data_IF_555731279036
#
_entry.id   IF_555731279036
#
_cell.length_a   1.000
_cell.length_b   1.000
_cell.length_c   1.000
_cell.angle_alpha   90.00
_cell.angle_beta   90.00
_cell.angle_gamma   90.00
#
_symmetry.space_group_name_H-M   'P 1'
#
loop_
_entity.id
_entity.type
_entity.pdbx_description
1 polymer ?
#
# COMPACT_ATOMS: atom_id res chain seq x y z
N UNK A 1 93.89 -30.96 -26.46
CA UNK A 1 93.02 -31.85 -26.04
C UNK A 1 91.81 -31.16 -24.72
N UNK A 2 90.61 -31.09 -25.53
CA UNK A 2 89.59 -29.95 -24.92
C UNK A 2 88.25 -30.36 -25.57
N UNK A 3 87.44 -31.16 -24.60
CA UNK A 3 86.25 -31.62 -24.52
C UNK A 3 84.74 -30.50 -24.87
N UNK A 4 84.65 -30.58 -26.05
CA UNK A 4 83.41 -29.55 -25.83
C UNK A 4 81.83 -30.13 -25.85
N UNK A 5 81.53 -29.86 -24.67
CA UNK A 5 80.26 -30.19 -23.89
C UNK A 5 79.33 -29.28 -25.20
N UNK A 6 78.32 -29.81 -25.48
CA UNK A 6 77.04 -29.17 -25.92
C UNK A 6 75.80 -29.10 -24.82
N UNK A 7 75.64 -28.31 -24.23
CA UNK A 7 74.51 -27.72 -23.60
C UNK A 7 72.51 -28.40 -24.90
N UNK A 8 72.05 -29.19 -24.62
CA UNK A 8 71.04 -28.85 -25.23
C UNK A 8 69.74 -28.37 -24.54
N UNK A 9 69.33 -27.14 -25.16
CA UNK A 9 68.33 -26.50 -24.98
C UNK A 9 67.31 -27.27 -24.56
N UNK A 10 66.42 -27.29 -23.46
CA UNK A 10 65.07 -28.18 -23.64
C UNK A 10 64.12 -26.77 -23.30
N UNK A 11 63.44 -26.80 -24.58
CA UNK A 11 61.84 -25.55 -24.48
C UNK A 11 60.93 -26.54 -23.51
N UNK A 12 60.60 -26.03 -22.68
CA UNK A 12 59.66 -26.30 -21.38
C UNK A 12 58.37 -25.25 -22.57
N UNK A 13 57.69 -25.77 -23.03
CA UNK A 13 56.25 -25.39 -22.93
C UNK A 13 55.52 -25.43 -21.93
N UNK A 14 54.99 -24.25 -21.30
CA UNK A 14 54.16 -23.75 -20.36
C UNK A 14 52.41 -23.91 -20.90
N UNK A 15 52.03 -25.18 -20.55
CA UNK A 15 50.60 -25.26 -21.01
C UNK A 15 49.80 -24.23 -19.73
N UNK A 16 49.64 -23.07 -20.18
CA UNK A 16 48.65 -22.67 -19.30
C UNK A 16 47.00 -23.51 -19.05
N UNK A 17 46.77 -23.74 -18.11
CA UNK A 17 45.57 -24.51 -17.77
C UNK A 17 45.09 -23.39 -17.26
N UNK A 18 43.84 -22.90 -17.42
CA UNK A 18 42.77 -21.68 -17.72
C UNK A 18 42.00 -22.72 -16.90
N UNK A 19 41.81 -22.69 -15.04
CA UNK A 19 40.97 -23.34 -14.58
C UNK A 19 39.92 -22.18 -14.51
N UNK A 20 38.73 -22.57 -15.26
CA UNK A 20 37.30 -22.07 -14.87
C UNK A 20 36.93 -22.31 -13.85
N UNK A 21 37.13 -21.68 -12.64
CA UNK A 21 36.20 -21.59 -11.99
C UNK A 21 34.88 -21.01 -12.13
N UNK A 22 34.26 -22.33 -12.27
CA UNK A 22 32.92 -22.11 -12.57
C UNK A 22 32.42 -21.59 -11.26
N UNK A 23 32.46 -20.03 -10.52
CA UNK A 23 31.75 -19.85 -9.52
C UNK A 23 29.91 -20.48 -10.06
N UNK A 24 30.14 -22.16 -9.38
CA UNK A 24 28.45 -21.63 -8.88
C UNK A 24 27.76 -20.80 -7.74
N UNK A 25 27.18 -19.67 -8.12
CA UNK A 25 26.26 -19.51 -7.73
C UNK A 25 25.34 -20.28 -6.86
N UNK A 26 25.55 -21.06 -5.80
CA UNK A 26 24.49 -21.96 -5.07
C UNK A 26 23.39 -21.12 -4.55
N UNK A 27 22.57 -20.96 -5.50
CA UNK A 27 21.46 -20.23 -5.05
C UNK A 27 20.99 -20.37 -3.94
N UNK A 28 21.51 -20.17 -2.57
CA UNK A 28 21.29 -20.53 -1.38
C UNK A 28 19.66 -20.37 -1.36
N UNK A 29 19.08 -21.35 -1.06
CA UNK A 29 17.79 -21.30 -0.47
C UNK A 29 17.74 -20.34 1.09
N UNK A 30 17.16 -19.58 0.55
CA UNK A 30 16.74 -18.34 1.94
C UNK A 30 15.88 -19.10 2.76
N UNK A 31 16.48 -19.70 3.79
CA UNK A 31 15.49 -20.46 5.03
C UNK A 31 15.10 -19.54 5.70
N UNK A 32 13.78 -19.28 5.90
CA UNK A 32 13.04 -18.75 6.88
C UNK A 32 13.67 -19.58 8.13
N UNK A 33 14.12 -18.79 9.10
CA UNK A 33 14.68 -19.45 10.26
C UNK A 33 12.84 -18.77 11.31
N UNK A 34 12.63 -20.04 12.25
CA UNK A 34 12.04 -19.29 13.14
C UNK A 34 12.45 -18.41 13.96
N UNK A 35 11.28 -16.87 13.68
CA UNK A 35 12.45 -15.70 14.42
C UNK A 35 12.63 -14.65 13.17
N UNK A 36 12.73 -14.62 12.17
CA UNK A 36 12.54 -14.02 11.15
C UNK A 36 11.45 -13.12 11.17
N UNK A 37 12.17 -11.63 10.89
CA UNK A 37 11.40 -10.12 11.49
C UNK A 37 10.50 -10.17 9.28
N UNK A 38 10.08 -9.21 9.08
CA UNK A 38 9.66 -8.98 7.87
C UNK A 38 8.34 -7.71 7.74
N UNK A 39 7.71 -7.57 6.90
CA UNK A 39 6.76 -6.09 7.06
C UNK A 39 5.63 -6.79 5.78
N UNK A 40 4.14 -5.22 6.12
CA UNK A 40 3.44 -5.64 5.21
C UNK A 40 3.01 -4.40 4.74
N UNK A 41 2.49 -4.77 3.31
CA UNK A 41 3.14 -3.73 2.97
C UNK A 41 1.11 -3.60 1.63
N UNK A 42 0.77 -1.88 1.71
CA UNK A 42 -0.26 -1.81 1.29
C UNK A 42 -0.03 -0.83 -0.06
N UNK A 43 -0.62 0.18 -0.03
CA UNK A 43 -0.24 1.35 -1.16
C UNK A 43 0.41 2.52 -0.21
N UNK A 44 0.46 2.38 0.89
CA UNK A 44 0.91 3.51 1.62
C UNK A 44 2.58 3.45 1.79
N UNK A 45 3.09 2.30 1.34
CA UNK A 45 4.33 1.81 1.49
C UNK A 45 5.28 2.35 -0.27
N UNK A 46 4.24 3.02 -1.11
CA UNK A 46 4.54 3.05 -2.54
C UNK A 46 4.74 1.79 -3.53
N UNK A 47 4.99 1.96 -4.09
CA UNK A 47 5.42 0.90 -5.29
C UNK A 47 6.23 0.17 -5.27
N UNK A 48 7.07 0.41 -4.32
CA UNK A 48 8.22 -0.93 -4.38
C UNK A 48 8.04 -1.02 -3.12
N UNK A 49 7.29 -0.95 -2.26
CA UNK A 49 7.41 -0.89 -0.98
C UNK A 49 8.32 -0.35 0.00
N UNK A 50 8.55 -1.12 1.39
CA UNK A 50 10.00 -0.55 2.17
C UNK A 50 10.01 -1.53 2.50
N UNK A 51 11.11 -1.84 3.05
CA UNK A 51 11.95 -2.67 4.31
C UNK A 51 12.71 -2.04 5.62
N UNK A 52 12.11 -2.23 6.86
CA UNK A 52 12.43 -1.07 7.46
C UNK A 52 13.73 -1.11 8.16
N UNK A 53 14.09 -2.57 8.24
CA UNK A 53 15.79 -3.12 8.67
C UNK A 53 16.20 -3.96 7.73
N UNK A 54 17.48 -4.02 7.80
CA UNK A 54 18.47 -4.97 7.13
C UNK A 54 18.18 -6.52 7.34
N UNK A 55 17.63 -6.40 8.46
CA UNK A 55 17.35 -7.87 8.89
C UNK A 55 15.48 -8.36 8.89
N UNK A 56 15.21 -7.28 8.19
CA UNK A 56 13.60 -7.97 7.20
C UNK A 56 13.89 -9.08 6.06
N UNK A 57 13.29 -9.95 6.21
CA UNK A 57 13.47 -11.14 5.41
C UNK A 57 12.22 -11.64 4.53
N UNK A 58 10.89 -10.87 5.01
CA UNK A 58 10.08 -11.11 4.19
C UNK A 58 9.02 -9.71 4.10
N UNK A 59 8.06 -9.68 3.01
CA UNK A 59 7.29 -8.76 3.08
C UNK A 59 5.40 -9.67 2.22
N UNK A 60 4.28 -9.21 3.48
CA UNK A 60 2.73 -9.64 3.09
C UNK A 60 2.54 -8.83 2.63
N UNK A 61 2.12 -8.72 1.43
CA UNK A 61 1.86 -7.75 0.61
C UNK A 61 0.11 -8.10 -0.18
N UNK A 62 -0.76 -6.91 -0.11
CA UNK A 62 -2.28 -6.51 -0.47
C UNK A 62 -2.31 -6.75 -2.01
N UNK A 63 -3.24 -7.51 -2.19
CA UNK A 63 -3.70 -7.59 -3.33
C UNK A 63 -4.73 -6.97 -3.90
N UNK A 64 -5.31 -6.55 -2.68
CA UNK A 64 -6.74 -5.85 -2.56
C UNK A 64 -7.66 -5.81 -1.61
N UNK A 65 -9.04 -6.41 -2.28
CA UNK A 65 -9.87 -6.66 -1.26
C UNK A 65 -11.35 -6.44 -1.44
N UNK A 66 -12.60 -6.18 -0.42
CA UNK A 66 -13.53 -6.02 -0.80
C UNK A 66 -14.19 -4.36 0.13
N UNK A 67 -14.86 -3.94 -0.61
CA UNK A 67 -15.20 -2.59 0.33
C UNK A 67 -16.33 -2.85 1.24
N UNK A 68 -16.78 -1.77 2.02
CA UNK A 68 -18.09 -1.46 2.44
C UNK A 68 -19.47 -1.90 1.78
N UNK A 69 -19.14 -1.20 0.65
CA UNK A 69 -20.56 -1.09 -0.71
C UNK A 69 -20.33 -2.88 -1.04
N UNK A 70 -19.63 -3.81 -0.99
CA UNK A 70 -19.32 -5.42 -1.85
C UNK A 70 -18.45 -5.14 -2.70
N UNK A 71 -17.70 -4.05 -3.44
CA UNK A 71 -17.10 -4.15 -4.64
C UNK A 71 -15.53 -4.52 -4.25
N UNK A 72 -14.83 -5.56 -5.32
CA UNK A 72 -13.99 -5.34 -5.26
C UNK A 72 -12.87 -4.77 -5.91
N UNK A 73 -12.27 -4.48 -5.38
CA UNK A 73 -10.88 -3.41 -5.49
C UNK A 73 -9.44 -4.31 -5.86
N UNK A 74 -8.52 -3.91 -6.74
CA UNK A 74 -7.11 -4.22 -6.88
C UNK A 74 -6.19 -3.08 -6.47
N UNK A 75 -5.32 -3.88 -5.60
CA UNK A 75 -4.28 -3.14 -5.05
C UNK A 75 -3.28 -2.48 -6.28
N UNK A 76 -3.04 -1.42 -6.38
CA UNK A 76 -2.18 -0.84 -7.87
C UNK A 76 -0.85 -1.06 -7.41
N UNK A 77 -0.45 -1.21 -6.20
CA UNK A 77 1.12 -1.34 -6.08
C UNK A 77 1.77 -2.89 -5.98
N UNK A 78 0.46 -4.26 -5.65
CA UNK A 78 0.93 -5.34 -5.72
C UNK A 78 1.77 -6.11 -6.42
N UNK A 79 1.95 -5.91 -7.98
CA UNK A 79 2.97 -6.20 -8.21
C UNK A 79 4.29 -5.83 -9.13
N UNK A 80 3.99 -4.64 -8.63
CA UNK A 80 5.37 -3.80 -8.63
C UNK A 80 5.96 -4.20 -6.90
N UNK A 81 5.45 -4.36 -5.93
CA UNK A 81 6.09 -4.29 -4.34
C UNK A 81 6.74 -6.36 -4.44
N UNK A 82 5.60 -6.71 -4.87
CA UNK A 82 6.15 -8.21 -5.22
C UNK A 82 7.55 -8.50 -6.33
N UNK A 83 7.27 -7.82 -7.54
CA UNK A 83 8.43 -7.71 -7.69
C UNK A 83 9.33 -7.20 -7.09
N UNK A 84 9.82 -5.87 -6.19
CA UNK A 84 10.79 -5.41 -5.54
C UNK A 84 11.36 -6.44 -4.57
N UNK A 85 10.23 -6.79 -3.56
CA UNK A 85 10.53 -7.90 -2.40
C UNK A 85 11.28 -8.86 -2.98
N UNK A 86 11.22 -9.80 -4.36
CA UNK A 86 12.05 -10.51 -4.99
C UNK A 86 13.33 -10.16 -5.65
N UNK A 87 13.21 -9.12 -6.01
CA UNK A 87 14.75 -8.64 -6.15
C UNK A 87 15.68 -7.83 -5.33
N UNK A 88 15.33 -8.05 -4.34
CA UNK A 88 15.77 -7.64 -3.02
C UNK A 88 15.97 -8.75 -2.28
N UNK A 89 16.23 -10.48 -3.13
CA UNK A 89 16.46 -11.76 -2.16
C UNK A 89 15.33 -11.99 -1.01
N UNK A 90 14.22 -11.20 -1.01
CA UNK A 90 13.04 -11.46 0.03
C UNK A 90 12.18 -12.45 -0.40
N UNK A 91 11.14 -12.76 0.83
CA UNK A 91 10.07 -13.87 0.27
C UNK A 91 8.98 -12.95 0.31
N UNK A 92 8.33 -12.99 -1.17
CA UNK A 92 6.70 -11.74 -1.09
C UNK A 92 5.49 -13.04 -1.03
N UNK A 93 4.93 -12.61 0.01
CA UNK A 93 3.27 -13.16 0.84
C UNK A 93 2.39 -12.64 -0.19
N UNK A 94 0.84 -12.75 0.19
CA UNK A 94 0.16 -11.50 -0.18
C UNK A 94 -1.02 -12.12 1.26
N UNK A 95 -1.96 -10.83 0.92
CA UNK A 95 -3.46 -10.89 1.75
C UNK A 95 -4.25 -10.36 0.90
N UNK A 96 -5.26 -10.41 1.50
CA UNK A 96 -6.26 -10.08 0.77
C UNK A 96 -7.40 -9.52 1.74
N UNK A 97 -7.77 -8.02 1.81
CA UNK A 97 -8.86 -7.29 2.75
C UNK A 97 -9.90 -7.72 2.78
N UNK A 98 -10.60 -8.50 3.68
CA UNK A 98 -11.82 -9.45 4.11
C UNK A 98 -12.76 -8.60 4.24
N UNK A 99 -13.20 -7.77 3.85
CA UNK A 99 -14.41 -7.01 4.88
C UNK A 99 -15.68 -7.31 3.94
N UNK A 100 -16.85 -7.72 5.05
CA UNK A 100 -18.41 -8.31 4.95
C UNK A 100 -18.45 -9.48 3.71
N UNK A 101 -17.31 -10.28 3.88
CA UNK A 101 -17.78 -11.65 3.27
C UNK A 101 -18.52 -12.25 4.21
N UNK A 102 -19.68 -12.90 4.13
CA UNK A 102 -20.75 -13.72 5.11
C UNK A 102 -20.98 -14.91 4.74
N UNK A 103 -21.02 -15.11 3.22
CA UNK A 103 -21.47 -16.17 3.05
C UNK A 103 -19.94 -16.91 1.82
N UNK A 104 -20.28 -18.09 1.87
CA UNK A 104 -19.38 -19.47 0.94
C UNK A 104 -19.56 -18.23 -0.54
N UNK A 105 -20.74 -18.37 -0.99
CA UNK A 105 -20.48 -17.58 -2.37
C UNK A 105 -19.58 -16.39 -2.71
N UNK A 106 -19.66 -15.46 -1.66
CA UNK A 106 -19.02 -13.97 -1.58
C UNK A 106 -17.82 -14.47 -1.62
N UNK A 107 -16.95 -15.54 -0.76
CA UNK A 107 -15.89 -15.91 -0.96
C UNK A 107 -15.72 -16.59 -1.96
N UNK A 108 -16.23 -17.40 -2.38
CA UNK A 108 -15.86 -17.77 -4.18
C UNK A 108 -15.64 -16.49 -5.13
N UNK A 109 -16.89 -15.55 -5.00
CA UNK A 109 -16.57 -14.50 -5.92
C UNK A 109 -15.14 -13.75 -5.57
N UNK A 110 -14.52 -13.37 -4.18
CA UNK A 110 -13.31 -12.77 -3.93
C UNK A 110 -12.03 -13.75 -4.57
N UNK A 111 -12.22 -14.91 -4.15
CA UNK A 111 -11.00 -15.88 -4.71
C UNK A 111 -11.57 -16.58 -6.20
N UNK A 112 -12.45 -16.21 -6.82
CA UNK A 112 -12.20 -16.09 -8.28
C UNK A 112 -11.06 -15.45 -9.08
N UNK A 113 -11.74 -13.66 -8.20
CA UNK A 113 -11.25 -12.72 -8.75
C UNK A 113 -9.34 -12.74 -8.23
N UNK A 114 -9.25 -13.08 -7.08
CA UNK A 114 -7.56 -12.92 -7.04
C UNK A 114 -6.74 -14.23 -6.87
N UNK A 115 -7.29 -14.91 -6.75
CA UNK A 115 -6.29 -16.42 -7.25
C UNK A 115 -5.76 -16.19 -8.18
N UNK A 116 -6.59 -15.98 -9.64
CA UNK A 116 -5.58 -15.68 -10.91
C UNK A 116 -4.70 -14.56 -10.99
N UNK A 117 -4.80 -13.99 -9.66
CA UNK A 117 -3.61 -12.84 -9.85
C UNK A 117 -2.34 -13.10 -9.23
N UNK A 118 -2.17 -13.73 -8.61
CA UNK A 118 -1.22 -14.39 -7.52
C UNK A 118 -0.31 -14.19 -8.24
N UNK A 119 1.07 -13.09 -7.93
CA UNK A 119 2.14 -13.45 -8.76
C UNK A 119 3.53 -13.87 -7.87
N UNK A 120 3.08 -14.16 -6.65
CA UNK A 120 4.07 -15.22 -5.77
C UNK A 120 4.29 -16.40 -5.78
N UNK A 121 5.16 -17.46 -5.73
CA UNK A 121 5.76 -18.65 -5.90
C UNK A 121 4.44 -19.55 -5.37
N UNK A 122 3.97 -20.70 -5.66
CA UNK A 122 3.46 -21.79 -5.47
C UNK A 122 3.39 -22.13 -3.77
N UNK A 123 2.88 -22.47 -2.48
CA UNK A 123 2.90 -22.41 -1.26
C UNK A 123 3.18 -21.35 -0.67
N UNK A 124 3.51 -19.96 -1.42
CA UNK A 124 3.43 -18.49 -0.90
C UNK A 124 2.06 -18.70 0.25
N UNK A 125 2.20 -17.30 1.53
CA UNK A 125 0.73 -17.36 2.43
C UNK A 125 0.03 -16.11 1.38
N UNK A 126 -0.98 -16.33 1.18
CA UNK A 126 -2.02 -15.57 1.40
C UNK A 126 -3.34 -15.70 2.46
N UNK A 127 -2.86 -14.79 3.04
CA UNK A 127 -3.70 -14.12 4.48
C UNK A 127 -5.19 -13.75 4.11
N UNK A 128 -6.29 -13.74 5.08
CA UNK A 128 -7.15 -13.06 4.51
C UNK A 128 -7.91 -11.96 5.68
N UNK A 129 -7.54 -10.80 5.53
CA UNK A 129 -7.35 -9.81 6.52
C UNK A 129 -8.87 -9.24 7.11
N UNK A 130 -8.81 -10.00 8.14
CA UNK A 130 -9.96 -10.21 8.82
C UNK A 130 -9.80 -9.12 9.92
N UNK A 131 -10.83 -7.79 10.11
CA UNK A 131 -10.70 -6.58 11.06
C UNK A 131 -11.47 -5.44 11.11
N UNK A 132 -12.49 -6.04 9.82
CA UNK A 132 -13.36 -4.74 9.67
C UNK A 132 -14.97 -5.00 8.97
N UNK A 133 -16.02 -4.88 9.40
CA UNK A 133 -17.08 -5.38 8.61
C UNK A 133 -17.89 -6.84 8.94
N UNK A 134 -18.53 -6.89 8.99
CA UNK A 134 -19.39 -8.52 8.94
C UNK A 134 -18.81 -9.41 8.80
N UNK A 135 -18.70 -10.91 9.66
CA UNK A 135 -17.63 -11.77 9.29
C UNK A 135 -18.69 -13.03 9.42
N UNK A 136 -17.83 -13.88 8.84
CA UNK A 136 -18.15 -15.54 9.02
C UNK A 136 -17.37 -16.26 8.89
N UNK A 137 -17.30 -16.75 10.35
CA UNK A 137 -16.73 -18.47 10.38
C UNK A 137 -15.85 -19.60 9.29
N UNK A 138 -17.32 -19.45 8.63
CA UNK A 138 -17.89 -20.66 7.43
C UNK A 138 -17.35 -19.79 6.47
N UNK A 139 -17.58 -18.53 6.26
CA UNK A 139 -17.00 -18.04 5.26
C UNK A 139 -15.89 -18.06 4.88
N UNK A 140 -15.08 -17.68 5.93
CA UNK A 140 -13.45 -17.92 6.15
C UNK A 140 -12.70 -19.11 5.75
N UNK A 141 -13.39 -19.89 6.72
CA UNK A 141 -12.98 -21.74 6.57
C UNK A 141 -13.19 -21.73 5.06
N UNK A 142 -13.94 -21.88 4.52
CA UNK A 142 -14.57 -21.93 3.26
C UNK A 142 -13.47 -21.53 2.05
N UNK A 143 -13.16 -19.99 2.22
CA UNK A 143 -11.76 -19.34 1.76
C UNK A 143 -10.80 -20.01 2.04
N UNK A 144 -10.01 -20.75 3.04
CA UNK A 144 -9.39 -21.16 3.60
C UNK A 144 -8.54 -22.02 3.12
N UNK A 145 -9.83 -22.85 2.63
CA UNK A 145 -9.50 -24.12 2.12
C UNK A 145 -9.89 -24.36 0.67
N UNK A 146 -9.90 -23.60 -0.07
CA UNK A 146 -10.01 -23.00 -1.18
C UNK A 146 -8.61 -22.06 -1.58
N UNK A 147 -8.31 -21.43 -1.01
CA UNK A 147 -6.54 -21.34 -0.54
C UNK A 147 -5.32 -22.11 -1.14
N UNK A 148 -5.85 -23.22 -0.01
CA UNK A 148 -5.49 -24.95 -0.10
C UNK A 148 -5.07 -25.41 -1.27
N UNK A 149 -6.26 -25.74 -1.84
CA UNK A 149 -6.72 -26.19 -2.29
C UNK A 149 -6.22 -25.96 -3.98
N UNK A 150 -5.81 -24.72 -4.23
CA UNK A 150 -5.19 -23.38 -5.06
C UNK A 150 -3.61 -23.69 -5.21
N UNK A 151 -3.56 -24.85 -4.02
CA UNK A 151 -1.53 -24.62 -3.39
C UNK A 151 -0.99 -23.57 -2.66
N UNK A 152 -2.00 -22.67 -2.21
CA UNK A 152 -1.05 -21.43 -1.28
C UNK A 152 -1.32 -21.84 0.21
N UNK A 153 -0.89 -21.18 1.16
CA UNK A 153 -0.73 -21.69 2.09
C UNK A 153 -2.07 -20.30 2.95
N UNK A 154 -2.87 -20.78 3.21
CA UNK A 154 -3.94 -20.38 4.22
C UNK A 154 -3.38 -19.48 5.36
N UNK A 155 -3.62 -18.23 5.62
CA UNK A 155 -3.55 -17.38 7.51
C UNK A 155 -5.08 -17.10 7.02
N UNK A 156 -5.56 -16.50 8.58
CA UNK A 156 -6.49 -15.72 9.21
C UNK A 156 -5.40 -14.47 9.73
N UNK A 157 -6.02 -13.45 9.15
CA UNK A 157 -4.82 -12.51 10.14
C UNK A 157 -6.22 -11.28 10.60
N UNK A 158 -5.81 -10.67 11.56
CA UNK A 158 -6.15 -9.64 12.54
C UNK A 158 -6.00 -9.21 14.02
N UNK A 159 -6.66 -8.30 14.63
CA UNK A 159 -6.35 -8.45 15.92
C UNK A 159 -6.88 -9.48 16.93
N UNK A 160 -6.67 -10.20 18.11
CA UNK A 160 -7.06 -11.13 18.07
C UNK A 160 -8.89 -10.58 19.23
N UNK A 161 -9.13 -9.92 19.52
CA UNK A 161 -10.06 -9.33 20.54
C UNK A 161 -10.83 -9.26 18.92
N UNK A 162 -10.70 -8.76 18.28
CA UNK A 162 -11.95 -8.70 16.83
C UNK A 162 -11.88 -9.97 16.63
N UNK A 163 -11.32 -10.79 16.23
CA UNK A 163 -11.69 -12.23 15.91
C UNK A 163 -12.44 -13.05 16.69
N UNK A 164 -11.90 -13.17 17.84
CA UNK A 164 -12.69 -13.81 18.98
C UNK A 164 -14.12 -13.15 19.29
N UNK A 165 -14.78 -11.91 18.35
CA UNK A 165 -15.69 -11.38 18.98
C UNK A 165 -16.84 -11.43 17.42
N UNK A 166 -15.82 -11.91 16.74
CA UNK A 166 -17.00 -11.82 15.32
C UNK A 166 -16.83 -12.97 14.44
N UNK A 167 -15.59 -14.14 14.83
CA UNK A 167 -15.91 -15.32 14.83
C UNK A 167 -15.80 -16.49 15.44
N UNK A 168 -15.66 -17.46 15.22
CA UNK A 168 -14.90 -18.95 16.23
C UNK A 168 -13.95 -18.95 16.02
N UNK A 169 -13.06 -18.27 16.51
CA UNK A 169 -11.85 -18.57 16.54
C UNK A 169 -11.24 -19.93 16.43
N UNK A 170 -11.33 -20.42 17.74
CA UNK A 170 -10.88 -21.27 18.32
C UNK A 170 -11.37 -22.48 17.16
N UNK A 171 -12.16 -23.09 16.27
CA UNK A 171 -12.50 -23.20 15.42
C UNK A 171 -11.47 -23.38 14.18
N UNK A 172 -11.01 -22.24 13.29
CA UNK A 172 -9.91 -21.77 12.98
C UNK A 172 -9.15 -21.71 13.34
N UNK A 173 -8.81 -21.18 14.17
CA UNK A 173 -7.32 -21.87 14.64
C UNK A 173 -6.92 -23.61 14.96
N UNK A 174 -7.98 -24.31 15.41
CA UNK A 174 -7.50 -25.62 14.68
C UNK A 174 -7.39 -25.92 13.34
N UNK A 175 -7.68 -25.46 12.28
CA UNK A 175 -7.38 -25.68 10.33
C UNK A 175 -6.03 -24.88 10.06
N UNK A 176 -6.03 -23.56 10.64
CA UNK A 176 -4.93 -22.59 10.05
C UNK A 176 -4.18 -22.27 10.88
N UNK A 177 -3.08 -21.52 10.59
CA UNK A 177 -2.39 -20.61 11.58
C UNK A 177 -3.00 -19.44 11.76
N UNK A 178 -2.50 -18.50 12.14
CA UNK A 178 -3.11 -17.01 12.64
C UNK A 178 -2.43 -16.37 12.57
N UNK A 179 -2.17 -15.37 11.73
CA UNK A 179 -1.34 -14.09 11.99
C UNK A 179 -2.15 -12.82 13.08
N UNK A 180 -1.64 -12.78 14.11
CA UNK A 180 -2.69 -11.83 14.94
C UNK A 180 -1.30 -10.85 15.28
N UNK A 181 -2.28 -9.30 15.13
CA UNK A 181 -2.01 -8.06 15.68
C UNK A 181 -1.98 -7.53 17.13
N UNK A 182 -1.09 -7.05 17.84
CA UNK A 182 -0.89 -6.84 19.27
C UNK A 182 0.25 -5.66 19.10
N UNK A 183 -0.21 -4.28 19.60
CA UNK A 183 1.09 -3.51 20.16
C UNK A 183 -0.04 -2.80 21.07
N UNK A 184 1.17 -2.17 22.17
CA UNK A 184 0.59 -1.24 23.08
C UNK A 184 0.78 0.16 22.67
N UNK A 185 1.61 0.68 21.87
CA UNK A 185 0.98 2.44 21.26
C UNK A 185 1.53 1.99 20.15
N UNK A 186 1.96 3.63 19.30
CA UNK A 186 2.58 3.70 18.33
C UNK A 186 3.74 4.86 18.08
N UNK A 187 4.54 4.41 18.98
CA UNK A 187 5.92 4.48 19.66
C UNK A 187 6.82 3.31 18.16
N UNK A 188 8.13 4.18 17.94
CA UNK A 188 8.81 3.46 16.91
C UNK A 188 9.52 2.35 18.13
N UNK A 189 8.74 0.99 17.06
CA UNK A 189 8.96 -0.24 17.78
C UNK A 189 9.91 -1.29 16.63
N UNK A 190 11.30 -1.50 16.90
CA UNK A 190 12.24 -2.26 16.19
C UNK A 190 11.43 -3.95 16.42
N UNK A 191 11.17 -4.37 18.16
CA UNK A 191 11.83 -5.65 17.97
C UNK A 191 10.43 -5.67 19.02
N UNK A 192 9.91 -6.87 19.31
CA UNK A 192 8.73 -7.30 19.59
C UNK A 192 8.43 -7.22 21.09
N UNK A 193 7.51 -6.62 21.72
CA UNK A 193 7.43 -6.78 23.03
C UNK A 193 6.05 -7.71 23.77
N UNK A 194 6.89 -9.05 23.97
CA UNK A 194 6.07 -9.96 24.25
C UNK A 194 5.62 -10.13 25.22
N UNK A 195 5.36 -9.09 25.85
CA UNK A 195 4.56 -8.82 27.10
C UNK A 195 2.97 -8.50 26.81
N UNK A 196 3.10 -7.77 25.25
CA UNK A 196 1.43 -7.65 24.71
C UNK A 196 1.24 -8.81 23.46
N UNK A 197 1.96 -10.07 23.83
CA UNK A 197 1.80 -11.23 22.50
C UNK A 197 0.46 -11.35 23.11
N UNK A 198 -0.03 -11.85 21.49
CA UNK A 198 -1.96 -11.67 21.61
C UNK A 198 -2.52 -13.61 22.19
N UNK A 199 -1.64 -13.82 22.88
CA UNK A 199 -1.70 -15.45 23.27
C UNK A 199 -3.15 -16.09 22.47
N UNK A 200 -2.98 -16.95 21.83
CA UNK A 200 -4.29 -18.07 21.34
C UNK A 200 -3.17 -18.66 20.74
N UNK A 201 -4.06 -19.92 20.17
CA UNK A 201 -4.04 -21.22 19.84
C UNK A 201 -3.10 -21.25 18.18
N UNK A 202 -2.47 -21.79 18.23
CA UNK A 202 -2.01 -22.10 16.52
C UNK A 202 -1.57 -20.49 15.76
N UNK A 203 -0.91 -19.76 16.48
CA UNK A 203 -0.30 -18.56 16.18
C UNK A 203 1.05 -18.49 15.68
N UNK A 204 0.89 -18.31 14.07
CA UNK A 204 2.40 -18.50 13.32
C UNK A 204 3.07 -17.13 13.23
N UNK A 205 2.06 -15.99 13.15
CA UNK A 205 3.00 -15.10 12.95
C UNK A 205 2.24 -13.74 13.51
N UNK A 206 3.32 -12.75 14.54
CA UNK A 206 2.83 -11.88 14.87
C UNK A 206 3.06 -10.52 14.45
N UNK A 207 2.18 -9.78 14.08
CA UNK A 207 2.42 -8.31 14.19
C UNK A 207 2.29 -7.41 15.04
N UNK A 208 3.83 -6.94 15.36
CA UNK A 208 4.00 -6.07 17.29
C UNK A 208 4.30 -4.89 17.24
N UNK A 209 3.98 -4.14 15.77
CA UNK A 209 3.89 -2.81 15.35
C UNK A 209 3.35 -2.33 14.19
N UNK A 210 3.04 -1.02 14.30
CA UNK A 210 2.48 -0.62 13.28
C UNK A 210 3.32 0.99 12.57
N UNK A 211 4.63 0.85 13.11
CA UNK A 211 5.48 1.76 13.58
C UNK A 211 6.53 1.43 13.68
N UNK A 212 7.03 0.91 12.77
CA UNK A 212 8.73 0.15 13.01
C UNK A 212 9.21 1.02 12.53
N UNK A 213 9.44 2.16 11.85
CA UNK A 213 9.88 2.84 11.50
C UNK A 213 9.14 4.66 11.76
N UNK A 214 9.71 5.99 11.63
CA UNK A 214 9.02 6.68 11.57
C UNK A 214 8.32 7.21 10.41
N UNK A 215 7.26 7.52 10.37
CA UNK A 215 6.31 7.75 9.30
C UNK A 215 5.09 6.28 9.39
N UNK A 216 5.78 5.14 9.99
CA UNK A 216 4.61 4.25 9.86
C UNK A 216 4.82 3.40 9.17
N UNK A 217 5.49 1.73 9.42
CA UNK A 217 5.53 0.42 8.91
C UNK A 217 4.92 -0.66 9.87
N UNK A 218 4.05 -1.53 8.57
CA UNK A 218 3.98 -2.57 10.20
C UNK A 218 4.87 -3.92 9.87
N UNK A 219 5.38 -4.62 11.07
CA UNK A 219 6.36 -5.09 10.91
C UNK A 219 6.06 -6.52 11.97
N UNK A 220 6.69 -7.40 11.52
CA UNK A 220 5.80 -8.74 11.94
C UNK A 220 7.28 -9.69 12.25
N UNK A 221 6.67 -10.70 13.01
CA UNK A 221 7.93 -12.17 13.36
C UNK A 221 7.01 -13.50 12.99
N UNK A 222 8.00 -13.96 12.38
CA UNK A 222 7.27 -15.36 11.83
C UNK A 222 7.99 -16.45 13.26
N UNK A 223 6.96 -16.54 13.73
CA UNK A 223 6.95 -17.65 14.87
C UNK A 223 7.33 -18.94 15.17
N UNK A 224 6.51 -19.87 13.59
CA UNK A 224 7.20 -21.36 13.09
C UNK A 224 7.84 -21.48 11.84
N UNK A 225 8.17 -20.38 11.20
CA UNK A 225 8.63 -20.59 9.54
C UNK A 225 8.33 -20.76 8.43
N UNK A 226 5.98 -20.16 9.00
CA UNK A 226 5.79 -20.33 7.61
C UNK A 226 5.82 -19.53 6.89
N UNK A 227 6.45 -18.53 6.78
CA UNK A 227 6.77 -17.75 5.28
C UNK A 227 7.77 -18.86 4.52
N UNK A 228 8.64 -19.55 4.93
CA UNK A 228 9.22 -20.92 4.42
C UNK A 228 8.40 -21.22 3.26
N UNK A 229 6.95 -21.60 3.12
CA UNK A 229 6.33 -22.22 2.25
C UNK A 229 6.30 -21.21 1.08
N UNK A 230 6.35 -22.23 0.23
CA UNK A 230 6.78 -21.73 -1.55
C UNK A 230 7.73 -20.97 -1.56
N UNK A 231 8.77 -21.48 -0.87
CA UNK A 231 10.51 -20.62 -0.71
C UNK A 231 11.29 -22.31 -0.74
N UNK A 232 10.90 -23.23 -0.11
CA UNK A 232 11.60 -24.08 0.65
C UNK A 232 12.28 -25.33 -0.53
N UNK A 233 12.53 -25.23 -1.81
CA UNK A 233 12.99 -26.03 -2.66
C UNK A 233 13.82 -25.31 -3.99
N UNK A 234 14.58 -24.26 -3.64
CA UNK A 234 15.49 -23.49 -4.43
C UNK A 234 14.54 -22.89 -5.61
N UNK A 235 13.61 -22.51 -5.25
CA UNK A 235 12.32 -22.11 -6.10
C UNK A 235 12.55 -20.67 -6.01
N UNK A 236 13.19 -20.08 -5.39
CA UNK A 236 13.27 -18.49 -6.08
C UNK A 236 13.27 -18.50 -7.50
N UNK A 237 11.53 -18.77 -7.69
CA UNK A 237 11.53 -17.96 -9.32
C UNK A 237 11.75 -16.52 -9.35
N UNK A 238 13.13 -16.89 -10.16
CA UNK A 238 13.21 -15.48 -11.25
C UNK A 238 11.92 -14.85 -11.10
N UNK A 239 11.64 -13.91 -10.96
CA UNK A 239 9.97 -12.97 -11.47
C UNK A 239 10.12 -13.56 -12.89
N UNK A 240 8.68 -14.51 -13.22
CA UNK A 240 8.07 -14.48 -14.39
C UNK A 240 8.11 -13.10 -15.05
N UNK A 241 9.60 -13.49 -15.83
CA UNK A 241 8.79 -12.29 -16.88
C UNK A 241 7.66 -12.57 -17.54
N UNK A 242 6.98 -12.07 -17.28
CA UNK A 242 5.87 -11.81 -18.23
C UNK A 242 6.16 -10.61 -19.30
N UNK A 243 7.02 -11.75 -20.03
CA UNK A 243 6.99 -11.07 -21.76
C UNK A 243 5.31 -10.44 -21.62
N UNK A 244 5.42 -9.10 -21.94
CA UNK A 244 4.26 -8.39 -21.94
C UNK A 244 3.67 -9.24 -23.10
N UNK A 245 2.18 -9.89 -22.66
CA UNK A 245 1.46 -10.58 -23.77
C UNK A 245 1.47 -9.49 -24.98
N UNK A 246 1.95 -10.13 -25.75
CA UNK A 246 2.37 -9.36 -27.04
C UNK A 246 1.02 -9.12 -27.49
N UNK A 247 0.03 -7.98 -27.24
CA UNK A 247 -0.77 -6.95 -27.70
C UNK A 247 -0.02 -6.63 -28.86
N UNK A 248 -0.39 -7.58 -29.94
CA UNK A 248 -0.03 -7.16 -31.55
C UNK A 248 -1.57 -6.35 -31.43
N UNK A 249 -1.04 -4.86 -31.06
CA UNK A 249 -2.14 -4.36 -31.27
C UNK A 249 -1.16 -2.61 -31.57
N UNK A 250 -1.01 -2.32 -32.55
CA UNK A 250 -0.45 -0.65 -32.90
C UNK A 250 -0.01 -0.25 -31.84
N UNK A 251 1.80 -0.63 -32.34
CA UNK A 251 2.57 0.09 -32.17
C UNK A 251 2.53 1.92 -32.94
N UNK A 252 1.75 2.67 -32.13
CA UNK A 252 1.67 4.00 -32.65
C UNK A 252 2.96 4.85 -32.15
N UNK A 253 3.84 4.41 -33.30
CA UNK A 253 4.78 5.85 -33.19
C UNK A 253 4.12 7.06 -32.94
N UNK A 254 4.17 7.24 -31.16
CA UNK A 254 4.41 8.44 -30.52
C UNK A 254 5.26 9.25 -30.57
N UNK A 255 5.57 10.16 -31.29
CA UNK A 255 6.60 11.41 -31.65
C UNK A 255 7.19 11.92 -30.03
N UNK A 256 8.06 11.33 -29.38
CA UNK A 256 8.20 12.02 -28.28
C UNK A 256 9.01 12.96 -28.16
N UNK A 257 9.48 14.45 -27.89
CA UNK A 257 10.48 14.53 -27.39
C UNK A 257 10.70 14.74 -26.06
N UNK A 258 11.99 16.05 -25.68
CA UNK A 258 12.35 16.34 -24.77
C UNK A 258 12.01 17.77 -23.95
N UNK A 259 11.12 18.08 -22.70
CA UNK A 259 10.82 18.98 -21.96
C UNK A 259 11.85 19.04 -21.32
N UNK A 260 12.32 20.58 -21.27
CA UNK A 260 13.31 20.77 -19.72
C UNK A 260 12.01 21.28 -18.33
N UNK A 261 12.14 20.44 -17.21
CA UNK A 261 11.31 20.82 -16.51
C UNK A 261 11.70 22.29 -16.04
N UNK A 262 10.40 23.29 -15.53
CA UNK A 262 10.63 24.73 -15.17
C UNK A 262 10.05 24.50 -13.63
N UNK A 263 10.82 25.89 -12.97
CA UNK A 263 10.21 25.64 -11.48
C UNK A 263 8.69 25.91 -11.24
N UNK A 264 8.11 25.59 -10.66
CA UNK A 264 6.69 25.07 -10.23
C UNK A 264 5.62 24.47 -11.34
N UNK A 265 6.70 23.26 -12.28
CA UNK A 265 6.06 22.11 -12.58
C UNK A 265 5.59 20.82 -11.31
N UNK A 266 4.96 19.90 -11.81
CA UNK A 266 4.87 18.84 -11.52
C UNK A 266 3.98 17.80 -12.91
N UNK A 267 4.43 16.71 -12.31
CA UNK A 267 3.81 15.29 -13.63
C UNK A 267 2.83 16.43 -13.93
N UNK A 268 1.56 16.12 -13.01
CA UNK A 268 0.15 16.41 -14.09
C UNK A 268 0.24 17.80 -14.83
N UNK A 269 1.05 18.89 -14.34
CA UNK A 269 1.27 19.95 -14.73
C UNK A 269 1.43 20.01 -16.38
N UNK A 270 2.93 19.13 -16.32
CA UNK A 270 3.56 18.88 -17.53
C UNK A 270 2.57 17.93 -18.37
N UNK A 271 2.09 16.57 -18.24
CA UNK A 271 1.00 15.97 -18.67
C UNK A 271 0.52 16.40 -19.42
N UNK A 272 -0.89 17.29 -18.34
CA UNK A 272 -1.62 18.16 -18.96
C UNK A 272 -1.43 19.03 -20.14
N UNK A 273 -0.41 19.75 -20.17
CA UNK A 273 0.18 20.94 -21.26
C UNK A 273 0.39 19.99 -22.23
N UNK A 274 0.97 18.17 -22.36
CA UNK A 274 1.40 17.87 -23.89
C UNK A 274 0.43 16.79 -23.44
N UNK A 275 -1.07 16.89 -23.07
CA UNK A 275 -2.13 16.15 -23.49
C UNK A 275 -1.91 14.51 -22.94
N UNK A 276 -1.25 14.39 -22.33
CA UNK A 276 -0.85 13.04 -21.53
C UNK A 276 -1.24 12.76 -19.95
N UNK A 277 -1.58 11.24 -19.73
CA UNK A 277 -1.85 11.08 -18.44
C UNK A 277 -0.45 11.03 -17.93
N UNK A 278 -0.47 11.73 -16.25
CA UNK A 278 0.75 11.87 -15.50
C UNK A 278 1.38 10.55 -15.63
N UNK A 279 0.06 9.09 -15.21
CA UNK A 279 1.53 8.57 -14.97
C UNK A 279 1.32 7.46 -16.14
N UNK A 280 1.32 7.53 -17.27
CA UNK A 280 1.86 7.63 -18.97
C UNK A 280 3.24 8.37 -18.92
N UNK A 281 3.44 9.66 -18.25
CA UNK A 281 4.57 10.74 -18.52
C UNK A 281 5.97 10.31 -17.54
N UNK A 282 5.14 9.79 -15.92
CA UNK A 282 6.22 9.03 -15.33
C UNK A 282 6.92 8.30 -15.62
N UNK A 283 6.24 7.34 -16.26
CA UNK A 283 6.44 5.84 -16.66
C UNK A 283 7.20 6.05 -18.06
N UNK A 284 6.79 7.09 -18.97
CA UNK A 284 7.59 7.12 -20.23
C UNK A 284 9.12 7.75 -19.83
N UNK A 285 9.42 8.03 -18.61
CA UNK A 285 10.48 8.34 -17.90
C UNK A 285 11.56 7.69 -16.75
N UNK A 286 10.76 6.70 -16.92
CA UNK A 286 11.49 5.45 -15.80
C UNK A 286 11.13 5.78 -14.31
N UNK A 287 9.93 6.61 -14.05
CA UNK A 287 9.50 7.56 -12.81
C UNK A 287 8.68 6.86 -12.21
N UNK A 288 7.85 7.72 -11.12
CA UNK A 288 6.44 7.30 -10.49
C UNK A 288 6.02 9.17 -10.35
N UNK A 289 4.99 9.20 -10.23
CA UNK A 289 4.43 10.76 -10.00
C UNK A 289 4.95 10.92 -8.22
N UNK A 290 5.03 10.00 -8.02
CA UNK A 290 5.58 10.76 -6.37
C UNK A 290 6.96 11.30 -6.51
N UNK A 291 7.98 10.60 -7.28
CA UNK A 291 8.64 11.04 -7.78
C UNK A 291 8.79 12.24 -8.19
N UNK A 292 10.18 13.37 -7.00
CA UNK A 292 10.24 14.53 -7.27
C UNK A 292 10.98 15.20 -8.25
N UNK A 293 10.97 16.15 -9.03
CA UNK A 293 11.53 16.81 -10.38
C UNK A 293 11.60 17.99 -10.47
N UNK A 294 13.14 18.22 -10.69
CA UNK A 294 13.73 19.02 -10.25
C UNK A 294 13.65 20.50 -11.75
N UNK A 295 13.48 21.53 -11.57
CA UNK A 295 13.52 22.47 -12.34
C UNK A 295 15.55 22.56 -13.41
N UNK A 296 15.15 22.03 -14.27
CA UNK A 296 16.38 21.80 -15.25
C UNK A 296 16.50 20.49 -15.78
N UNK A 297 15.45 19.16 -15.19
CA UNK A 297 15.80 17.96 -15.35
C UNK A 297 14.59 18.07 -16.84
N UNK A 298 14.95 17.22 -17.15
CA UNK A 298 14.99 16.57 -18.91
C UNK A 298 14.26 15.46 -18.86
N UNK A 299 12.48 15.93 -19.19
CA UNK A 299 11.96 14.55 -19.29
C UNK A 299 10.97 14.11 -20.68
N UNK A 300 11.21 12.97 -21.18
CA UNK A 300 10.43 12.61 -22.39
C UNK A 300 9.02 13.20 -22.22
N UNK A 301 8.38 13.58 -23.42
CA UNK A 301 6.99 13.50 -23.13
C UNK A 301 6.92 13.59 -24.72
N UNK A 302 5.51 12.95 -25.03
CA UNK A 302 4.94 12.77 -26.02
C UNK A 302 3.46 13.62 -26.61
N UNK A 303 3.38 14.06 -27.77
CA UNK A 303 2.43 15.17 -27.85
C UNK A 303 1.19 14.22 -28.27
N UNK A 304 -0.16 14.96 -28.33
CA UNK A 304 -1.36 14.17 -28.70
C UNK A 304 -1.14 13.82 -30.22
N UNK A 305 -0.84 12.56 -30.69
CA UNK A 305 -1.76 11.89 -31.69
C UNK A 305 -2.85 11.96 -32.04
N UNK A 306 -3.46 12.69 -33.49
CA UNK A 306 -5.06 12.41 -33.29
C UNK A 306 -5.69 11.05 -33.51
N UNK A 307 -6.30 10.70 -32.48
CA UNK A 307 -6.74 9.36 -32.94
C UNK A 307 -7.57 8.99 -31.89
N UNK A 308 -8.95 9.02 -31.07
CA UNK A 308 -9.95 8.92 -30.57
C UNK A 308 -10.28 9.43 -29.26
N UNK A 309 -10.96 10.68 -29.28
CA UNK A 309 -11.74 11.18 -28.27
C UNK A 309 -12.70 10.41 -27.64
N UNK A 310 -12.25 9.62 -26.82
CA UNK A 310 -13.86 9.26 -26.06
C UNK A 310 -13.96 10.58 -25.11
N UNK A 311 -14.31 11.23 -25.53
CA UNK A 311 -15.17 12.86 -25.24
C UNK A 311 -16.06 12.32 -23.95
N UNK A 312 -15.25 12.17 -22.57
CA UNK A 312 -16.28 12.82 -21.99
C UNK A 312 -15.54 14.16 -20.87
N UNK A 313 -16.99 14.78 -22.15
CA UNK A 313 -17.31 16.06 -21.49
C UNK A 313 -17.47 16.50 -20.84
N UNK A 314 -16.43 16.76 -19.76
CA UNK A 314 -17.22 17.67 -18.76
C UNK A 314 -17.46 18.97 -19.52
N UNK A 315 -18.62 19.60 -19.34
CA UNK A 315 -19.40 20.85 -19.67
C UNK A 315 -18.59 21.69 -18.86
N UNK A 316 -17.83 22.57 -19.59
CA UNK A 316 -17.98 23.93 -19.07
C UNK A 316 -18.76 24.48 -18.72
N UNK A 317 -19.43 25.05 -17.38
CA UNK A 317 -20.17 25.00 -16.96
C UNK A 317 -20.10 26.72 -17.48
N UNK A 318 -21.46 26.87 -18.66
CA UNK A 318 -21.69 29.12 -19.30
C UNK A 318 -21.77 29.19 -17.73
N UNK A 319 -21.28 30.79 -18.34
CA UNK A 319 -21.27 31.64 -17.34
C UNK A 319 -22.84 32.26 -16.90
N UNK A 320 -23.55 31.77 -15.87
CA UNK A 320 -24.81 32.10 -15.66
C UNK A 320 -24.31 33.29 -14.88
N UNK A 321 -24.51 34.67 -15.53
CA UNK A 321 -24.31 35.79 -14.98
C UNK A 321 -25.43 36.11 -14.27
N UNK A 322 -25.14 36.30 -12.86
CA UNK A 322 -25.34 36.84 -11.64
C UNK A 322 -25.87 35.98 -10.44
N UNK A 323 -24.37 36.38 -10.06
CA UNK A 323 -24.68 35.95 -8.10
C UNK A 323 -23.21 36.97 -7.94
N UNK A 324 -22.99 37.56 -7.15
CA UNK A 324 -22.46 38.11 -6.47
C UNK A 324 -21.50 37.45 -5.67
N UNK A 325 -20.76 36.97 -5.87
CA UNK A 325 -19.96 35.71 -4.55
C UNK A 325 -18.82 36.29 -4.23
N UNK A 326 -18.84 37.44 -3.10
CA UNK A 326 -18.15 37.66 -2.67
C UNK A 326 -16.99 36.32 -1.98
N UNK A 327 -15.40 36.65 -3.10
CA UNK A 327 -14.59 35.46 -2.73
C UNK A 327 -13.50 36.48 -2.04
N UNK A 328 -13.66 35.97 -0.67
CA UNK A 328 -12.56 36.22 1.00
C UNK A 328 -11.62 35.18 0.78
N UNK A 329 -10.63 35.81 0.87
CA UNK A 329 -8.96 35.12 0.95
C UNK A 329 -8.72 35.02 2.39
N UNK A 330 -7.93 33.95 2.86
CA UNK A 330 -7.35 33.45 4.11
C UNK A 330 -6.04 33.26 3.45
N UNK A 331 -5.10 34.07 4.55
CA UNK A 331 -3.19 33.81 4.21
C UNK A 331 -3.39 32.54 5.86
N UNK A 332 -2.43 31.54 5.16
CA UNK A 332 -2.00 30.38 5.87
C UNK A 332 -1.36 30.92 7.02
N UNK A 333 -1.31 30.51 8.89
CA UNK A 333 -0.15 30.68 9.31
C UNK A 333 0.26 29.67 10.30
N UNK A 334 1.10 29.45 10.45
CA UNK A 334 2.03 28.59 11.29
C UNK A 334 0.87 27.49 12.08
N UNK A 335 0.88 26.13 11.83
CA UNK A 335 -0.09 25.51 12.09
C UNK A 335 -1.30 25.29 11.61
N UNK A 336 -1.27 25.44 10.88
CA UNK A 336 -2.90 25.69 9.67
C UNK A 336 -2.80 24.59 8.65
N UNK A 337 -3.94 23.91 8.63
CA UNK A 337 -4.23 22.59 7.58
C UNK A 337 -5.13 22.98 6.99
N UNK A 338 -5.49 22.08 5.63
CA UNK A 338 -6.30 22.10 5.22
C UNK A 338 -7.95 22.14 6.14
N UNK A 339 -7.67 21.05 6.31
CA UNK A 339 -8.52 21.09 7.94
C UNK A 339 -8.71 21.74 8.29
N UNK A 340 -8.13 22.58 9.14
CA UNK A 340 -8.70 23.33 10.11
C UNK A 340 -9.27 25.22 9.38
N UNK A 341 -8.34 25.38 8.31
CA UNK A 341 -8.67 26.23 7.57
C UNK A 341 -10.30 26.02 7.21
N UNK A 342 -10.58 25.37 6.69
CA UNK A 342 -11.51 25.05 6.28
C UNK A 342 -12.91 24.76 7.14
N UNK A 343 -12.88 24.02 8.31
CA UNK A 343 -13.38 24.12 9.34
C UNK A 343 -13.81 25.83 9.71
N UNK A 344 -12.68 26.10 9.92
CA UNK A 344 -12.84 27.96 10.69
C UNK A 344 -13.87 28.74 9.59
N UNK A 345 -13.87 27.77 8.01
CA UNK A 345 -14.42 29.23 7.14
C UNK A 345 -16.33 28.46 6.86
N UNK A 346 -16.39 27.35 7.63
CA UNK A 346 -17.43 26.56 7.57
C UNK A 346 -17.73 25.75 5.97
N UNK A 347 -16.59 25.18 5.54
CA UNK A 347 -16.45 24.68 4.28
C UNK A 347 -15.86 23.13 3.95
N UNK A 348 -16.04 22.38 3.18
CA UNK A 348 -14.67 21.18 2.75
C UNK A 348 -13.54 21.31 2.83
N UNK A 349 -13.03 20.88 3.69
CA UNK A 349 -11.31 20.84 2.99
C UNK A 349 -11.70 20.13 1.64
N UNK A 350 -11.97 19.55 0.91
CA UNK A 350 -11.64 18.95 -0.24
C UNK A 350 -12.15 20.46 -1.12
N UNK A 351 -13.62 20.95 -0.92
CA UNK A 351 -13.70 22.04 -1.73
C UNK A 351 -12.75 23.53 -1.25
N UNK A 352 -12.62 23.88 -0.25
CA UNK A 352 -11.16 24.72 -0.08
C UNK A 352 -9.98 24.24 -1.07
N UNK A 353 -9.56 23.01 -0.98
CA UNK A 353 -8.19 22.64 -1.72
C UNK A 353 -9.10 22.73 -3.07
N UNK A 354 -10.51 22.06 -3.52
CA UNK A 354 -10.57 22.31 -5.24
C UNK A 354 -10.84 23.86 -5.38
N UNK A 355 -11.09 24.83 -5.02
CA UNK A 355 -11.44 26.34 -5.52
C UNK A 355 -9.55 27.19 -5.42
N UNK A 356 -8.78 26.73 -4.74
CA UNK A 356 -7.24 26.85 -5.31
C UNK A 356 -6.85 25.98 -5.88
N UNK A 357 -7.24 25.04 -7.01
CA UNK A 357 -7.01 24.42 -7.90
C UNK A 357 -5.50 23.50 -7.15
N UNK A 358 -6.13 23.16 -5.99
CA UNK A 358 -5.20 22.32 -5.25
C UNK A 358 -5.71 20.80 -4.78
N UNK A 359 -5.11 19.70 -4.29
CA UNK A 359 -5.87 18.79 -3.36
C UNK A 359 -5.91 18.88 -2.06
N UNK A 360 -6.12 18.29 -1.40
CA UNK A 360 -6.20 18.40 0.24
C UNK A 360 -4.60 17.47 0.75
N UNK A 361 -4.28 16.72 -0.20
CA UNK A 361 -2.76 15.90 -0.15
C UNK A 361 -1.77 16.91 -0.50
N UNK A 362 -2.04 18.11 -0.79
CA UNK A 362 -1.02 19.33 -1.51
C UNK A 362 -0.42 19.96 -0.20
N UNK A 363 0.92 20.30 0.29
CA UNK A 363 1.47 20.87 1.27
C UNK A 363 0.68 22.64 1.05
N UNK A 364 0.56 22.93 2.57
CA UNK A 364 -0.09 24.38 2.43
C UNK A 364 1.28 25.16 3.01
N UNK A 365 1.69 26.19 3.04
CA UNK A 365 2.93 26.92 3.60
C UNK A 365 2.25 28.33 4.30
N UNK A 366 2.84 28.57 5.73
CA UNK A 366 2.63 29.55 6.02
C UNK A 366 2.99 31.25 5.17
N UNK A 367 2.19 31.61 4.92
CA UNK A 367 1.99 33.03 4.09
C UNK A 367 1.61 32.83 2.52
N UNK A 368 0.99 31.40 2.17
CA UNK A 368 0.24 31.03 1.35
C UNK A 368 -1.29 31.76 1.95
N UNK A 369 -1.73 32.35 0.21
CA UNK A 369 -3.15 33.09 -0.02
C UNK A 369 -3.97 32.30 -0.26
N UNK A 370 -4.94 31.72 0.31
CA UNK A 370 -6.16 30.72 0.25
C UNK A 370 -7.00 31.53 -0.24
N UNK A 371 -8.12 30.74 -1.32
CA UNK A 371 -9.67 31.48 -1.50
C UNK A 371 -10.63 30.72 -0.81
N UNK A 372 -11.44 31.40 -0.16
CA UNK A 372 -12.30 31.00 0.48
C UNK A 372 -13.50 31.36 -0.45
N UNK A 373 -14.84 30.53 0.26
CA UNK A 373 -16.20 30.98 -0.64
C UNK A 373 -17.30 31.56 0.13
N UNK A 374 -17.30 32.58 0.53
CA UNK A 374 -18.46 33.67 0.92
C UNK A 374 -19.94 33.03 1.70
N UNK A 375 -19.87 31.79 1.14
CA UNK A 375 -21.56 31.08 0.86
C UNK A 375 -21.57 29.71 1.75
N UNK A 376 -21.12 29.82 2.80
CA UNK A 376 -21.35 29.00 3.71
C UNK A 376 -22.81 29.15 4.42
N UNK A 377 -24.02 28.07 4.19
CA UNK A 377 -24.92 28.14 5.00
C UNK A 377 -24.45 28.23 6.16
N UNK A 378 -24.43 28.51 7.44
CA UNK A 378 -24.17 27.87 8.50
C UNK A 378 -25.09 26.72 9.00
N UNK A 379 -24.85 25.79 9.08
CA UNK A 379 -25.40 24.69 9.06
C UNK A 379 -25.04 24.81 10.75
N UNK A 380 -25.67 24.59 11.60
CA UNK A 380 -25.26 25.28 13.03
C UNK A 380 -25.35 23.25 13.21
N UNK A 381 -23.99 23.44 13.16
CA UNK A 381 -23.58 21.80 14.04
C UNK A 381 -23.98 21.76 15.23
N UNK A 382 -24.71 20.71 15.00
CA UNK A 382 -25.01 19.96 16.33
C UNK A 382 -23.80 19.59 17.06
N UNK A 383 -24.00 19.69 18.69
CA UNK A 383 -22.76 19.07 19.38
C UNK A 383 -23.34 17.88 20.29
N UNK A 384 -22.29 16.91 20.60
CA UNK A 384 -22.26 16.28 21.58
C UNK A 384 -21.32 16.14 22.79
N UNK A 385 -21.44 15.86 24.03
CA UNK A 385 -20.41 16.08 25.06
C UNK A 385 -19.96 14.78 25.32
N UNK A 386 -19.19 13.82 24.84
CA UNK A 386 -18.85 12.80 25.80
C UNK A 386 -19.33 12.25 26.99
N UNK A 387 -19.88 11.20 27.60
CA UNK A 387 -20.07 10.90 28.59
C UNK A 387 -19.06 9.62 29.43
N UNK A 388 -19.20 9.38 30.27
CA UNK A 388 -18.34 8.39 30.88
C UNK A 388 -19.53 6.95 30.46
N UNK A 389 -18.27 6.18 30.02
CA UNK A 389 -18.85 4.84 29.33
C UNK A 389 -19.07 5.39 27.80
N UNK A 390 -18.96 5.96 26.95
CA UNK A 390 -19.13 6.02 25.64
C UNK A 390 -17.99 5.88 24.75
N UNK A 391 -18.46 5.33 23.92
CA UNK A 391 -17.35 4.76 22.67
C UNK A 391 -17.84 5.58 21.27
N UNK A 392 -17.08 5.96 20.16
CA UNK A 392 -17.48 6.23 19.17
C UNK A 392 -18.31 6.04 18.50
N UNK A 393 -18.77 4.43 18.12
CA UNK A 393 -19.33 3.97 17.22
C UNK A 393 -20.73 3.78 17.98
N UNK A 394 -20.90 4.07 19.71
CA UNK A 394 -21.88 3.84 20.19
C UNK A 394 -23.03 5.55 20.08
N UNK A 395 -21.66 6.46 20.06
CA UNK A 395 -22.42 8.08 19.84
C UNK A 395 -22.78 8.02 18.20
N UNK A 396 -21.66 7.53 17.20
CA UNK A 396 -22.01 7.66 16.30
C UNK A 396 -23.90 6.95 16.12
N UNK A 397 -23.78 6.07 16.27
CA UNK A 397 -25.05 5.15 16.04
C UNK A 397 -26.22 5.73 16.73
N UNK A 398 -25.97 6.26 17.85
CA UNK A 398 -27.33 7.34 18.79
C UNK A 398 -27.58 8.50 17.75
N UNK A 399 -26.82 9.14 17.08
CA UNK A 399 -26.95 10.72 16.43
C UNK A 399 -26.81 10.36 14.92
N UNK A 400 -26.84 9.12 14.41
CA UNK A 400 -27.76 8.73 13.28
C UNK A 400 -26.51 9.08 12.03
N UNK A 401 -25.09 9.22 12.71
CA UNK A 401 -23.62 9.66 11.86
C UNK A 401 -22.74 8.12 12.28
N UNK A 402 -21.76 8.56 10.79
CA UNK A 402 -20.92 6.99 10.91
C UNK A 402 -19.41 7.38 11.67
N UNK A 403 -18.89 6.78 13.05
CA UNK A 403 -17.58 6.84 13.20
C UNK A 403 -16.66 7.12 12.49
N UNK A 404 -16.29 7.32 11.61
CA UNK A 404 -16.05 7.62 10.18
C UNK A 404 -15.42 9.55 9.82
N UNK A 405 -17.38 9.55 10.12
CA UNK A 405 -17.81 11.14 9.98
C UNK A 405 -17.01 12.06 11.49
N UNK A 406 -17.68 10.96 12.18
CA UNK A 406 -17.13 11.93 13.83
C UNK A 406 -15.36 11.86 13.86
N UNK A 407 -14.97 11.12 13.48
CA UNK A 407 -13.67 10.84 13.34
C UNK A 407 -12.55 12.10 12.50
N UNK A 408 -13.24 12.25 11.57
CA UNK A 408 -13.46 13.16 10.59
C UNK A 408 -13.61 14.70 11.09
N UNK A 409 -14.55 14.68 11.38
CA UNK A 409 -15.46 16.48 11.66
C UNK A 409 -14.73 16.66 13.08
N UNK A 410 -14.09 15.91 13.57
CA UNK A 410 -13.80 16.37 15.18
C UNK A 410 -12.10 15.90 14.73
N UNK A 411 -11.55 15.73 13.73
CA UNK A 411 -9.86 15.62 13.96
C UNK A 411 -9.56 14.77 14.66
N UNK A 412 -9.69 13.94 15.45
CA UNK A 412 -9.47 12.79 16.15
C UNK A 412 -8.36 11.96 14.99
N UNK A 413 -7.90 11.95 16.12
CA UNK A 413 -6.28 11.14 15.76
C UNK A 413 -6.14 9.98 15.67
N UNK A 414 -7.11 9.28 16.97
CA UNK A 414 -7.56 8.16 17.17
C UNK A 414 -8.85 7.94 17.42
N UNK A 415 -9.53 6.65 16.98
CA UNK A 415 -11.18 6.86 17.35
C UNK A 415 -11.57 5.78 18.54
N UNK A 416 -10.56 5.33 19.22
CA UNK A 416 -10.45 4.79 20.19
C UNK A 416 -10.26 5.91 21.68
N UNK A 417 -10.32 6.53 21.36
CA UNK A 417 -9.64 7.75 22.43
C UNK A 417 -9.94 9.07 22.08
N UNK A 418 -11.68 9.06 23.10
CA UNK A 418 -12.47 9.97 23.34
C UNK A 418 -12.13 10.33 25.20
N UNK A 419 -12.62 11.17 25.23
CA UNK A 419 -12.78 11.46 27.07
C UNK A 419 -13.95 12.18 27.39
N UNK A 420 -14.79 11.68 28.46
CA UNK A 420 -15.58 11.94 29.32
C UNK A 420 -15.47 14.16 29.12
N UNK A 421 -16.47 14.64 28.87
CA UNK A 421 -16.44 16.23 28.75
C UNK A 421 -16.04 16.74 27.23
N UNK A 422 -15.36 15.81 26.22
CA UNK A 422 -14.73 16.01 25.12
C UNK A 422 -16.26 16.24 24.35
N UNK A 423 -16.19 17.46 23.43
CA UNK A 423 -17.29 17.88 22.74
C UNK A 423 -16.92 17.27 21.22
N UNK A 424 -17.96 16.45 20.41
CA UNK A 424 -17.93 16.04 19.27
C UNK A 424 -18.73 16.93 18.88
N UNK A 425 -18.35 17.27 17.66
CA UNK A 425 -19.28 18.12 16.44
C UNK A 425 -20.41 17.28 15.46
N UNK A 426 -21.24 17.07 14.77
CA UNK A 426 -21.90 16.40 13.92
C UNK A 426 -23.01 16.85 13.17
N UNK A 427 -23.42 16.40 12.33
CA UNK A 427 -24.67 17.06 10.94
C UNK A 427 -25.57 17.32 11.40
#
# INVERSE_FOLDING_TARGET
MGKHYFKKLAVATVALATLGATMSLSSGTVMAAKGDHGVDWSKYQGSNGIFGYPDDKFAVIQMGGTTTGWNLYDQWTYGSQVRSAIAQGKRAHNYIWWQNVTTTQQADQVLNYFLPKVQTPKGSIIALDVESGYQSTQAIDHACQRIKDAGYTPMVYGYKNYLVNNTDLHYLASKYQLWLAEYPNYSITREPNYNFFPSFENVGMFQYTSTAIAGGLDRNIDLTGITDNGYTNGNAQKPKTETPATEQGKQLHQDTHNYVVKSGDSWWKIANDHGMDMYALAKLNGSTINSVIYPGQVLRVADKGEGNSVSNKVQKPVPNANNNQQTSTYTVRYGDSWWKIANDHGMSMYTLAQINGKSIYNTIYPGQVLKISGNAQVQQRKSYTVRYGDNLSTIAYRLGTSVNHLVVTNGLRNANLIYPGQTLFYP
#
